data_IF_160056857041
#
_entry.id   IF_160056857041
#
_cell.length_a   1.000
_cell.length_b   1.000
_cell.length_c   1.000
_cell.angle_alpha   90.00
_cell.angle_beta   90.00
_cell.angle_gamma   90.00
#
_symmetry.space_group_name_H-M   'P 1'
#
loop_
_entity.id
_entity.type
_entity.pdbx_description
1 polymer ?
#
# COMPACT_ATOMS: atom_id res chain seq x y z
N UNK A 1 1.33 -16.39 5.18
CA UNK A 1 0.21 -16.25 5.10
C UNK A 1 -0.18 -14.37 5.24
N UNK A 2 -0.87 -13.60 4.57
CA UNK A 2 -1.98 -12.33 4.44
C UNK A 2 -1.80 -12.18 5.97
N UNK A 3 -1.02 -10.47 6.15
CA UNK A 3 -1.76 -9.75 7.49
C UNK A 3 -2.70 -8.70 6.99
N UNK A 4 -3.58 -8.24 7.47
CA UNK A 4 -4.48 -6.92 7.33
C UNK A 4 -3.84 -5.96 8.79
N UNK A 5 -3.84 -4.99 8.26
CA UNK A 5 -2.84 -4.13 9.89
C UNK A 5 -2.91 -2.81 9.73
N UNK A 6 -4.03 -1.95 10.41
CA UNK A 6 -4.27 -0.92 10.39
C UNK A 6 -3.28 -0.16 11.17
N UNK A 7 -3.36 1.22 10.85
CA UNK A 7 -2.41 1.80 11.45
C UNK A 7 -2.67 3.34 11.16
N UNK A 8 -2.36 3.87 12.25
CA UNK A 8 -2.41 5.61 12.86
C UNK A 8 -1.34 6.24 11.88
N UNK A 9 -1.58 7.26 11.79
CA UNK A 9 -0.42 8.17 10.61
C UNK A 9 0.64 8.54 11.28
N UNK A 10 0.49 8.77 12.23
CA UNK A 10 1.71 8.91 13.37
C UNK A 10 2.71 7.57 14.07
N UNK A 11 2.18 6.08 13.86
CA UNK A 11 2.88 5.15 13.93
C UNK A 11 3.32 5.10 12.62
N UNK A 12 3.04 5.23 11.39
CA UNK A 12 3.23 4.99 10.39
C UNK A 12 5.47 5.34 9.74
N UNK A 13 5.96 6.15 10.15
CA UNK A 13 6.96 6.16 10.34
C UNK A 13 7.69 5.70 10.99
N UNK A 14 7.46 4.87 11.95
CA UNK A 14 8.06 3.78 13.19
C UNK A 14 8.10 2.95 12.67
N UNK A 15 6.96 2.46 12.10
CA UNK A 15 6.80 0.96 11.79
C UNK A 15 7.48 0.78 10.65
N UNK A 16 7.61 1.95 9.57
CA UNK A 16 8.51 1.87 8.02
C UNK A 16 9.86 2.01 8.33
N UNK A 17 10.50 2.33 9.52
CA UNK A 17 11.81 2.67 9.49
C UNK A 17 12.73 1.71 9.08
N UNK A 18 12.38 0.61 9.42
CA UNK A 18 13.47 -0.49 8.99
C UNK A 18 13.02 -1.54 7.81
N UNK A 19 12.00 -1.06 7.07
CA UNK A 19 11.12 -1.46 5.48
C UNK A 19 12.09 -0.21 4.35
N UNK A 20 12.21 1.13 4.61
CA UNK A 20 12.40 2.38 3.99
C UNK A 20 14.27 2.48 4.33
N UNK A 21 14.60 3.43 3.34
CA UNK A 21 15.45 4.02 3.36
C UNK A 21 15.25 5.93 3.81
N UNK A 22 15.84 6.64 3.99
CA UNK A 22 15.67 7.81 5.30
C UNK A 22 15.05 8.61 4.01
N UNK A 23 15.62 8.09 3.14
CA UNK A 23 14.88 9.54 1.75
C UNK A 23 13.38 9.19 1.43
N UNK A 24 13.23 7.01 1.78
CA UNK A 24 12.17 6.81 1.46
C UNK A 24 11.19 6.87 2.26
N UNK A 25 11.66 7.29 2.99
CA UNK A 25 10.35 7.91 4.90
C UNK A 25 10.22 9.11 4.68
N UNK A 26 11.13 9.92 3.78
CA UNK A 26 10.68 11.59 3.88
C UNK A 26 9.64 11.63 3.03
N UNK A 27 9.90 11.09 1.93
CA UNK A 27 8.83 10.72 1.09
C UNK A 27 8.00 10.65 1.01
N UNK A 28 7.31 9.30 1.72
CA UNK A 28 6.86 8.93 2.30
C UNK A 28 5.54 9.63 3.31
N UNK A 29 6.09 10.20 3.98
CA UNK A 29 5.41 11.16 5.14
C UNK A 29 5.49 12.81 4.57
N UNK A 30 5.73 12.88 3.35
CA UNK A 30 5.46 14.00 2.75
C UNK A 30 4.36 13.69 1.91
N UNK A 31 4.05 12.71 1.27
CA UNK A 31 2.77 12.18 0.88
C UNK A 31 1.65 11.52 1.45
N UNK A 32 2.14 11.19 2.80
CA UNK A 32 0.93 10.71 3.65
C UNK A 32 0.39 12.13 4.53
N UNK A 33 1.36 13.02 4.41
CA UNK A 33 0.83 14.18 5.31
C UNK A 33 -0.03 15.32 4.38
N UNK A 34 0.28 15.27 2.82
CA UNK A 34 -0.80 15.84 1.89
C UNK A 34 -1.79 15.13 1.83
N UNK A 35 -2.02 13.83 1.28
CA UNK A 35 -2.80 12.75 0.73
C UNK A 35 -3.81 11.95 1.89
N UNK A 36 -3.33 11.66 3.14
CA UNK A 36 -3.73 10.81 3.61
C UNK A 36 -3.66 11.61 5.29
N UNK A 37 -3.60 12.68 5.36
CA UNK A 37 -3.71 13.19 7.14
C UNK A 37 -5.26 12.88 7.87
N UNK A 38 -6.21 12.40 6.67
CA UNK A 38 -7.40 12.25 7.64
C UNK A 38 -8.25 11.02 6.71
N UNK A 39 -7.92 9.90 7.53
CA UNK A 39 -8.17 8.67 7.44
C UNK A 39 -7.80 7.45 7.44
N UNK A 40 -8.31 6.43 6.96
CA UNK A 40 -8.05 4.84 7.30
C UNK A 40 -6.27 4.65 6.88
N UNK A 41 -5.22 4.60 7.25
CA UNK A 41 -4.66 3.56 6.46
C UNK A 41 -4.54 2.08 6.81
N UNK A 42 -4.14 1.56 5.97
CA UNK A 42 -3.56 -0.08 6.21
C UNK A 42 -2.67 -0.75 5.42
N UNK A 43 -2.02 -1.54 6.31
CA UNK A 43 -0.78 -2.06 5.08
C UNK A 43 -1.60 -3.74 5.29
N UNK A 44 -1.21 -4.30 4.16
CA UNK A 44 -0.72 -5.42 3.67
C UNK A 44 0.39 -6.53 3.71
N UNK A 45 0.62 -6.73 4.61
CA UNK A 45 2.07 -8.04 4.69
C UNK A 45 2.11 -9.15 4.83
N UNK A 46 2.91 -10.02 4.50
CA UNK A 46 3.17 -11.46 4.45
C UNK A 46 3.81 -11.86 5.30
N UNK A 47 3.67 -12.41 6.62
CA UNK A 47 3.94 -12.56 7.73
C UNK A 47 4.05 -14.65 7.87
N UNK A 48 4.81 -15.33 8.64
CA UNK A 48 4.45 -16.91 8.94
C UNK A 48 3.77 -16.76 9.99
N UNK A 49 3.76 -15.73 10.86
CA UNK A 49 2.76 -15.88 12.52
C UNK A 49 1.26 -15.38 11.82
N UNK A 50 1.06 -15.14 10.65
CA UNK A 50 -0.66 -14.93 10.66
C UNK A 50 -1.13 -16.14 10.35
N UNK A 51 -2.66 -15.68 10.88
CA UNK A 51 -3.69 -16.87 10.42
C UNK A 51 -4.31 -16.82 9.04
N UNK A 52 -4.69 -17.16 8.46
CA UNK A 52 -5.68 -17.11 7.16
C UNK A 52 -6.83 -16.43 7.71
N UNK A 53 -7.78 -16.95 9.04
CA UNK A 53 -8.62 -16.36 9.48
C UNK A 53 -8.53 -14.91 9.82
N UNK A 54 -7.25 -14.49 10.30
CA UNK A 54 -7.33 -12.84 10.82
C UNK A 54 -7.54 -12.27 9.65
N UNK A 55 -6.90 -12.70 8.61
CA UNK A 55 -7.02 -11.74 7.31
C UNK A 55 -8.28 -11.70 6.31
N UNK A 56 -9.17 -12.61 6.48
CA UNK A 56 -10.12 -13.62 5.80
C UNK A 56 -11.53 -12.71 6.46
N UNK A 57 -11.33 -12.58 7.79
CA UNK A 57 -12.22 -11.68 8.74
C UNK A 57 -12.17 -10.67 8.57
N UNK A 58 -11.03 -9.49 8.54
CA UNK A 58 -10.43 -8.32 8.26
C UNK A 58 -11.34 -7.83 6.99
N UNK A 59 -10.94 -8.50 5.90
CA UNK A 59 -11.21 -8.06 4.48
C UNK A 59 -12.36 -7.93 4.14
N UNK A 60 -13.36 -9.31 4.91
CA UNK A 60 -15.06 -9.28 5.08
C UNK A 60 -15.59 -8.19 5.10
N UNK A 61 -14.66 -7.82 6.90
CA UNK A 61 -15.68 -6.75 7.59
C UNK A 61 -15.33 -5.48 7.32
N UNK A 62 -13.99 -5.21 6.32
CA UNK A 62 -13.66 -4.10 5.98
C UNK A 62 -14.46 -2.90 5.44
N UNK A 63 -15.28 -1.79 6.00
CA UNK A 63 -16.27 -0.91 4.89
C UNK A 63 -15.67 0.23 4.95
N UNK A 64 -14.09 0.78 5.01
CA UNK A 64 -14.08 2.27 5.06
C UNK A 64 -13.14 2.99 4.24
N UNK A 65 -13.70 4.08 3.17
CA UNK A 65 -12.62 4.03 2.43
C UNK A 65 -10.60 4.37 2.77
N UNK A 66 -10.17 3.30 2.01
CA UNK A 66 -8.50 3.57 2.26
C UNK A 66 -7.97 5.20 1.95
N UNK A 67 -7.33 5.75 3.09
CA UNK A 67 -6.76 7.04 2.36
C UNK A 67 -5.26 6.81 2.17
N UNK A 68 -4.49 5.12 3.05
CA UNK A 68 -3.35 5.24 2.65
C UNK A 68 -3.27 3.33 2.93
N UNK A 69 -2.85 2.38 1.51
CA UNK A 69 -2.57 1.17 1.39
C UNK A 69 -1.42 1.12 1.32
N UNK A 70 -0.63 0.54 2.30
CA UNK A 70 0.74 -0.28 1.90
C UNK A 70 0.97 -1.80 1.44
N UNK A 71 1.34 -2.11 0.71
CA UNK A 71 1.54 -3.44 -0.18
C UNK A 71 2.82 -3.89 0.17
N UNK A 72 3.00 -4.46 1.45
CA UNK A 72 4.50 -5.17 1.76
C UNK A 72 4.45 -6.23 1.40
N UNK A 73 3.46 -7.04 1.22
CA UNK A 73 3.26 -8.69 0.70
C UNK A 73 3.27 -8.87 -0.77
N UNK A 74 4.85 -8.58 -1.42
CA UNK A 74 5.24 -8.81 -2.47
C UNK A 74 6.20 -9.85 -2.40
N UNK A 75 6.37 -11.11 -1.17
CA UNK A 75 7.66 -12.19 -1.20
C UNK A 75 6.84 -13.06 -2.08
N UNK A 76 5.79 -13.29 -2.96
CA UNK A 76 5.51 -14.09 -3.86
C UNK A 76 4.40 -13.26 -4.77
N UNK A 77 4.44 -13.41 -5.68
CA UNK A 77 3.21 -13.30 -6.91
C UNK A 77 1.99 -13.97 -6.50
N UNK A 78 1.19 -14.53 -6.05
CA UNK A 78 0.37 -14.66 -5.45
C UNK A 78 0.05 -14.14 -4.13
N UNK A 79 0.82 -13.66 -3.46
CA UNK A 79 -0.01 -12.85 -2.47
C UNK A 79 0.46 -11.50 -2.64
N UNK A 80 0.91 -10.85 -3.57
CA UNK A 80 1.51 -9.89 -4.28
C UNK A 80 -0.29 -9.35 -5.07
N UNK A 81 -0.65 -10.57 -5.68
CA UNK A 81 -2.20 -10.32 -6.98
C UNK A 81 -3.23 -10.85 -5.67
N UNK A 82 -3.27 -11.28 -4.99
CA UNK A 82 -4.32 -11.43 -3.75
C UNK A 82 -4.56 -10.17 -3.15
N UNK A 83 -3.18 -9.83 -2.29
CA UNK A 83 -3.52 -8.00 -2.13
C UNK A 83 -3.90 -7.10 -2.72
N UNK A 84 -3.10 -7.14 -3.68
CA UNK A 84 -3.57 -6.29 -4.72
C UNK A 84 -5.20 -6.32 -4.86
N UNK A 85 -5.92 -7.37 -5.16
CA UNK A 85 -7.26 -7.85 -5.83
C UNK A 85 -7.80 -7.44 -4.61
N UNK A 86 -7.46 -7.48 -3.25
CA UNK A 86 -8.72 -7.47 -2.09
C UNK A 86 -8.91 -6.29 -1.72
N UNK A 87 -7.58 -5.34 -1.96
CA UNK A 87 -7.40 -3.79 -1.10
C UNK A 87 -7.34 -2.73 -2.13
N UNK A 88 -6.59 -2.44 -3.40
CA UNK A 88 -6.40 -1.63 -3.89
C UNK A 88 -8.03 -1.12 -4.62
N UNK A 89 -8.84 -1.34 -4.59
CA UNK A 89 -10.34 -0.71 -5.01
C UNK A 89 -10.85 0.22 -3.86
N UNK A 90 -10.39 -0.38 -2.62
CA UNK A 90 -10.88 0.16 -1.65
C UNK A 90 -10.23 1.83 -0.93
N UNK A 91 -8.96 2.10 -1.70
CA UNK A 91 -8.38 3.47 -1.92
C UNK A 91 -9.37 4.79 -2.36
N UNK A 92 -9.84 5.66 -1.59
CA UNK A 92 -10.36 6.78 -1.62
C UNK A 92 -9.86 7.62 -3.07
N UNK A 93 -10.46 8.30 -3.66
CA UNK A 93 -10.14 9.42 -4.69
C UNK A 93 -9.30 10.20 -3.80
N UNK A 94 -7.93 10.49 -4.83
CA UNK A 94 -7.26 11.25 -3.72
C UNK A 94 -6.49 10.56 -2.44
N UNK A 95 -6.43 9.37 -2.38
CA UNK A 95 -5.49 8.40 -1.66
C UNK A 95 -4.34 8.07 -2.13
N UNK A 96 -3.49 7.61 -1.70
CA UNK A 96 -1.97 6.84 -1.70
C UNK A 96 -2.00 5.21 -1.75
N UNK A 97 -1.38 4.72 -3.26
CA UNK A 97 -1.09 3.15 -2.81
C UNK A 97 0.82 3.43 -2.58
N UNK A 98 1.20 2.62 -1.55
CA UNK A 98 2.49 2.68 -1.45
C UNK A 98 2.98 1.25 -1.61
N UNK A 99 3.91 1.09 -2.62
CA UNK A 99 4.43 -0.51 -2.89
C UNK A 99 6.19 -0.07 -2.80
N UNK A 100 6.63 -0.49 -1.61
CA UNK A 100 8.51 -0.60 -1.04
C UNK A 100 8.61 -1.59 -2.17
N UNK A 101 10.38 -2.01 -2.16
CA UNK A 101 11.27 -2.93 -2.91
C UNK A 101 11.15 -3.15 -4.48
N UNK A 102 10.71 -2.09 -4.86
CA UNK A 102 10.26 -2.28 -6.57
C UNK A 102 11.57 -2.43 -7.02
N UNK A 103 12.01 -3.94 -7.63
CA UNK A 103 13.02 -3.79 -8.74
C UNK A 103 11.98 -4.46 -10.05
N UNK A 104 13.22 -4.84 -10.61
CA UNK A 104 12.73 -5.60 -12.23
C UNK A 104 12.76 -6.94 -11.78
N UNK A 105 12.14 -7.54 -12.19
CA UNK A 105 11.10 -8.97 -12.01
C UNK A 105 10.71 -9.52 -10.73
N UNK A 106 10.09 -8.15 -9.64
CA UNK A 106 9.54 -8.54 -8.50
C UNK A 106 8.17 -8.51 -8.69
N UNK A 107 7.53 -9.17 -8.02
CA UNK A 107 6.28 -9.03 -7.63
C UNK A 107 5.96 -7.02 -7.47
N UNK A 108 6.21 -6.76 -6.52
CA UNK A 108 5.90 -5.01 -6.74
C UNK A 108 6.13 -4.41 -7.65
N UNK A 109 7.17 -4.68 -8.73
CA UNK A 109 7.37 -3.80 -9.73
C UNK A 109 6.21 -4.35 -11.37
N UNK A 110 5.50 -5.52 -10.70
CA UNK A 110 4.36 -5.89 -12.01
C UNK A 110 3.11 -5.23 -11.65
N UNK A 111 2.91 -4.76 -9.68
CA UNK A 111 1.81 -4.02 -9.13
C UNK A 111 1.91 -2.89 -9.52
N UNK A 112 2.89 -2.28 -9.73
CA UNK A 112 3.49 -0.69 -9.98
C UNK A 112 2.58 -0.73 -11.45
N UNK A 113 3.30 -1.65 -12.53
CA UNK A 113 3.15 -1.41 -13.89
C UNK A 113 1.72 -2.01 -13.70
N UNK A 114 0.75 -2.54 -13.47
CA UNK A 114 -0.42 -3.20 -13.66
C UNK A 114 -1.70 -1.74 -12.95
N UNK A 115 -1.25 -1.19 -11.53
CA UNK A 115 -1.72 0.34 -11.38
C UNK A 115 -1.35 0.82 -12.44
N UNK A 116 -0.65 1.61 -13.09
CA UNK A 116 -0.10 2.79 -13.74
C UNK A 116 -1.23 1.99 -14.64
N UNK A 117 -1.04 0.70 -15.69
CA UNK A 117 -2.19 0.43 -16.97
C UNK A 117 -3.75 0.24 -16.72
N UNK A 118 -3.86 0.59 -15.13
CA UNK A 118 -5.81 0.91 -14.81
C UNK A 118 -6.08 1.92 -15.30
N UNK A 119 -4.95 3.26 -15.46
CA UNK A 119 -5.10 4.67 -15.64
C UNK A 119 -5.89 5.14 -14.39
N UNK A 120 -6.03 5.06 -13.29
CA UNK A 120 -6.62 5.16 -12.18
C UNK A 120 -5.45 5.50 -11.05
N UNK A 121 -4.15 5.54 -11.31
CA UNK A 121 -3.20 5.97 -10.69
C UNK A 121 -2.38 6.64 -11.09
N UNK A 122 -1.84 7.93 -10.26
CA UNK A 122 -0.69 8.63 -10.93
C UNK A 122 0.84 8.63 -9.98
N UNK A 123 2.14 8.19 -10.81
CA UNK A 123 3.13 7.95 -9.58
C UNK A 123 3.26 9.35 -9.51
N UNK A 124 3.82 9.72 -7.97
CA UNK A 124 4.28 10.79 -7.45
C UNK A 124 6.63 10.25 -7.17
N UNK A 125 6.67 11.65 -6.84
CA UNK A 125 8.41 11.97 -7.23
C UNK A 125 8.12 10.78 -6.16
N UNK A 126 9.25 9.39 -6.17
CA UNK A 126 9.38 8.71 -5.15
C UNK A 126 10.88 8.03 -5.09
N UNK A 127 11.86 8.48 -4.21
CA UNK A 127 13.25 7.71 -4.64
C UNK A 127 13.47 6.25 -4.48
N UNK A 128 14.42 5.90 -5.29
CA UNK A 128 15.03 4.35 -4.84
C UNK A 128 13.98 2.98 -5.16
N UNK A 129 13.31 2.11 -4.68
CA UNK A 129 12.83 1.24 -5.07
C UNK A 129 11.14 1.48 -4.21
N UNK A 130 10.94 2.60 -3.52
CA UNK A 130 9.91 2.76 -3.34
C UNK A 130 8.99 3.47 -4.58
N UNK A 131 7.81 2.86 -4.51
CA UNK A 131 6.99 3.35 -5.39
C UNK A 131 5.51 4.07 -4.24
N UNK A 132 5.10 5.21 -5.12
CA UNK A 132 4.24 6.33 -4.55
C UNK A 132 3.27 6.45 -5.65
N UNK A 133 1.80 6.06 -5.22
CA UNK A 133 0.94 5.99 -6.29
C UNK A 133 -0.50 6.80 -5.95
N UNK A 134 -0.98 8.18 -6.52
CA UNK A 134 -1.69 8.79 -6.03
C UNK A 134 -2.95 7.93 -7.00
N UNK A 135 -4.04 7.33 -6.12
CA UNK A 135 -5.32 7.07 -6.77
C UNK A 135 -5.88 8.40 -7.60
N UNK A 136 -5.69 8.89 -8.55
CA UNK A 136 -6.33 9.74 -9.12
C UNK A 136 -7.73 9.91 -9.14
N UNK A 137 -8.37 10.70 -8.96
CA UNK A 137 -10.57 10.73 -8.59
C UNK A 137 -10.88 10.36 -9.93
N UNK A 138 -11.51 8.73 -10.33
CA UNK A 138 -12.21 8.67 -11.04
C UNK A 138 -13.51 9.83 -10.40
N UNK A 139 -13.87 10.47 -11.13
CA UNK A 139 -15.30 10.77 -11.46
C UNK A 139 -16.19 9.97 -10.71
N UNK A 140 -16.95 9.76 -9.71
CA UNK A 140 -17.57 8.62 -9.27
C UNK A 140 -18.85 8.87 -10.60
#
# INVERSE_FOLDING_TARGET
>A
MLRATSHELAALPAHLAPLLTPAEADALTAAADTYAATGAILEISSTPTATPDDYAETRSAWRTPLRLLLLTATDSDESADMAYADWVYWIAGGGLLVIPGTHPGHPAARLHQRALASGKFRELPSPATLRILLRVAACN
#
